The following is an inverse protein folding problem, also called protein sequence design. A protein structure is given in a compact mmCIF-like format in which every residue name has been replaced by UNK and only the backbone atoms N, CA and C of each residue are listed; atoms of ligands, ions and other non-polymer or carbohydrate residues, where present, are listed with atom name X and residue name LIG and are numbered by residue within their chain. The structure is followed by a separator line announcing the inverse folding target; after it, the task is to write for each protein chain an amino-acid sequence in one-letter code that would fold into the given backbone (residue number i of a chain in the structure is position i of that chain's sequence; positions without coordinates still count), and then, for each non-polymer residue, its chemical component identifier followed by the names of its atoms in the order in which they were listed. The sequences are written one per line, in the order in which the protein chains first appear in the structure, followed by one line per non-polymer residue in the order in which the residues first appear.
data_IF_732453440042
#
_entry.id   IF_732453440042
#
_cell.length_a   1.000
_cell.length_b   1.000
_cell.length_c   1.000
_cell.angle_alpha   90.00
_cell.angle_beta   90.00
_cell.angle_gamma   90.00
#
_symmetry.space_group_name_H-M   'P 1'
#
loop_
_entity.id
_entity.type
_entity.pdbx_description
1 polymer ?
#
# COMPACT_ATOMS: atom_id res chain seq x y z
N UNK A 1 8.12 13.01 7.43
CA UNK A 1 8.01 12.09 7.11
C UNK A 1 6.47 11.49 7.48
N UNK A 2 5.87 10.53 6.28
CA UNK A 2 4.85 10.01 6.63
C UNK A 2 4.74 8.41 5.89
N UNK A 3 3.74 7.74 6.87
CA UNK A 3 3.83 6.23 6.59
C UNK A 3 1.72 5.85 6.38
N UNK A 4 1.68 4.95 5.57
CA UNK A 4 0.16 4.40 5.77
C UNK A 4 0.63 2.91 5.40
N UNK A 5 -0.54 2.40 6.93
CA UNK A 5 -0.38 1.00 6.44
C UNK A 5 -1.58 0.49 5.51
N UNK A 6 -1.80 0.01 4.47
CA UNK A 6 -3.17 -0.40 3.55
C UNK A 6 -3.32 -2.38 4.20
N UNK A 7 -4.52 -2.67 4.12
CA UNK A 7 -4.73 -4.10 4.50
C UNK A 7 -5.43 -4.01 3.09
N UNK A 8 -4.90 -5.14 2.64
CA UNK A 8 -6.20 -5.54 0.66
C UNK A 8 -6.31 -7.48 1.68
N UNK A 9 -7.78 -7.44 0.69
CA UNK A 9 -8.19 -8.61 0.94
C UNK A 9 -8.52 -9.37 -0.75
N UNK A 10 -7.72 -10.22 -0.86
CA UNK A 10 -7.73 -10.96 -2.09
C UNK A 10 -8.84 -12.37 -2.03
N UNK A 11 -9.96 -12.08 -1.90
CA UNK A 11 -11.20 -12.90 -1.65
C UNK A 11 -11.36 -14.51 -2.83
N UNK A 12 -10.62 -13.96 -3.59
CA UNK A 12 -10.71 -14.86 -5.14
C UNK A 12 -9.53 -15.32 -5.21
N UNK A 13 -8.26 -15.80 -4.27
CA UNK A 13 -6.82 -15.96 -4.56
C UNK A 13 -7.12 -17.40 -3.78
N UNK A 14 -6.38 -18.04 -3.62
CA UNK A 14 -6.65 -19.55 -3.59
C UNK A 14 -4.83 -20.18 -3.17
N UNK A 15 -4.08 -19.09 -3.06
CA UNK A 15 -2.44 -19.94 -3.04
C UNK A 15 -2.04 -18.35 -2.99
N UNK A 16 -0.33 -18.73 -1.65
CA UNK A 16 0.61 -17.45 -1.72
C UNK A 16 0.88 -17.26 -2.56
N UNK A 17 1.90 -18.48 -4.29
CA UNK A 17 2.11 -17.78 -5.15
C UNK A 17 0.84 -16.56 -6.12
N UNK A 18 -0.45 -16.84 -5.87
CA UNK A 18 -1.10 -15.87 -6.54
C UNK A 18 -1.15 -14.49 -5.81
N UNK A 19 -1.36 -14.89 -3.93
CA UNK A 19 -1.00 -13.46 -3.60
C UNK A 19 0.51 -12.35 -3.87
N UNK A 20 1.29 -13.00 -3.71
CA UNK A 20 2.97 -12.79 -4.30
C UNK A 20 2.92 -12.00 -5.56
N UNK A 21 1.87 -12.79 -6.83
CA UNK A 21 1.71 -12.17 -8.11
C UNK A 21 0.71 -10.70 -8.06
N UNK A 22 -0.11 -10.66 -7.72
CA UNK A 22 -1.16 -9.61 -6.84
C UNK A 22 -0.53 -8.23 -6.43
N UNK A 23 0.52 -8.86 -5.26
CA UNK A 23 1.07 -8.04 -4.06
C UNK A 23 2.42 -7.12 -5.08
N UNK A 24 3.12 -8.01 -5.72
CA UNK A 24 3.78 -7.93 -6.86
C UNK A 24 3.77 -6.17 -7.90
N UNK A 25 2.33 -6.61 -8.16
CA UNK A 25 1.63 -6.02 -9.76
C UNK A 25 1.46 -4.52 -8.50
N UNK A 26 0.60 -4.66 -7.41
CA UNK A 26 0.59 -3.44 -6.74
C UNK A 26 1.21 -2.78 -6.51
N UNK A 27 2.91 -3.02 -6.11
CA UNK A 27 3.65 -2.69 -5.30
C UNK A 27 4.53 -1.63 -6.76
N UNK A 28 4.69 -2.65 -8.02
CA UNK A 28 5.20 -2.23 -8.99
C UNK A 28 4.41 -0.95 -10.03
N UNK A 29 3.18 -1.18 -9.97
CA UNK A 29 1.97 0.20 -10.08
C UNK A 29 2.24 1.52 -9.08
N UNK A 30 2.28 0.89 -8.14
CA UNK A 30 2.87 2.53 -7.28
C UNK A 30 3.46 3.02 -6.85
N UNK A 31 5.37 2.25 -7.40
CA UNK A 31 5.97 2.83 -7.47
C UNK A 31 6.23 3.41 -8.62
N UNK A 32 5.93 3.10 -9.93
CA UNK A 32 5.96 3.47 -11.09
C UNK A 32 5.77 5.04 -11.12
N UNK A 33 4.32 5.39 -10.27
CA UNK A 33 3.54 6.48 -10.32
C UNK A 33 3.57 7.56 -9.43
N UNK A 34 4.12 6.96 -8.25
CA UNK A 34 4.68 7.66 -6.64
C UNK A 34 6.13 7.34 -6.27
N UNK A 35 6.83 8.55 -5.64
CA UNK A 35 8.01 8.26 -5.29
C UNK A 35 7.74 8.04 -3.87
N UNK A 36 7.80 6.67 -3.50
CA UNK A 36 7.64 6.62 -1.71
C UNK A 36 8.04 5.09 -1.84
N UNK A 37 8.70 4.36 -1.18
CA UNK A 37 8.75 3.33 -0.76
C UNK A 37 7.96 2.75 0.00
N UNK A 38 7.59 1.36 -0.72
CA UNK A 38 6.25 0.16 -0.77
C UNK A 38 6.57 -1.18 -0.23
N UNK A 39 6.52 -1.96 0.43
CA UNK A 39 6.50 -3.51 1.16
C UNK A 39 5.87 -3.63 1.29
N UNK A 40 5.17 -5.31 1.59
CA UNK A 40 4.63 -6.00 2.38
C UNK A 40 4.99 -6.01 3.39
N UNK A 41 4.47 -5.49 4.70
CA UNK A 41 5.02 -6.11 6.08
C UNK A 41 4.38 -7.03 7.26
N UNK A 42 3.49 -7.04 6.63
CA UNK A 42 3.01 -8.07 7.48
C UNK A 42 1.57 -9.09 6.82
N UNK A 43 1.12 -10.50 7.27
CA UNK A 43 0.48 -11.42 6.91
C UNK A 43 1.13 -11.98 5.55
N UNK A 44 2.41 -12.27 5.48
CA UNK A 44 3.17 -12.41 4.59
C UNK A 44 2.94 -14.26 3.92
N UNK A 45 2.54 -15.01 5.41
CA UNK A 45 2.09 -16.42 4.90
C UNK A 45 0.80 -16.58 4.88
N UNK A 46 -0.30 -15.41 5.18
CA UNK A 46 -1.65 -15.43 4.39
C UNK A 46 -2.14 -15.28 3.33
N UNK A 47 -2.69 -16.03 2.78
CA UNK A 47 -3.14 -16.32 1.08
C UNK A 47 -4.11 -15.34 0.52
N UNK A 48 -5.48 -14.84 1.49
CA UNK A 48 -6.04 -14.35 1.03
C UNK A 48 -5.95 -12.68 1.74
N UNK A 49 -5.16 -12.19 2.72
CA UNK A 49 -5.11 -11.13 3.33
C UNK A 49 -3.03 -10.42 3.04
N UNK A 50 -2.81 -9.26 2.43
CA UNK A 50 -2.06 -8.47 2.14
C UNK A 50 -1.67 -7.21 3.06
N UNK A 51 -0.83 -6.76 3.82
CA UNK A 51 -0.84 -5.70 4.41
C UNK A 51 0.65 -4.69 4.23
N UNK A 52 0.40 -4.15 3.46
CA UNK A 52 1.28 -3.08 2.66
C UNK A 52 1.60 -1.88 3.21
N UNK A 53 3.01 -1.55 3.86
CA UNK A 53 3.20 -0.31 4.11
C UNK A 53 4.08 0.70 3.34
N UNK A 54 3.57 1.80 3.13
CA UNK A 54 3.95 2.95 2.46
C UNK A 54 4.63 3.97 3.41
N UNK A 55 5.79 4.46 2.82
CA UNK A 55 6.81 5.57 3.75
C UNK A 55 7.04 6.86 2.50
N UNK A 56 6.78 7.96 2.46
CA UNK A 56 6.62 9.13 1.88
C UNK A 56 7.61 10.24 2.98
N UNK A 57 8.73 10.51 2.48
CA UNK A 57 9.32 11.55 3.10
C UNK A 57 9.64 12.74 2.00
N UNK A 58 9.42 14.25 2.88
CA UNK A 58 9.53 15.60 2.20
C UNK A 58 9.82 16.26 4.01
N UNK A 59 9.90 17.72 3.32
CA UNK A 59 9.96 18.37 4.13
C UNK A 59 9.00 19.39 4.49
N UNK A 60 7.42 18.91 3.73
CA UNK A 60 6.41 19.75 3.55
C UNK A 60 5.20 18.34 4.38
N UNK A 61 4.66 18.60 5.59
CA UNK A 61 3.75 17.84 5.81
C UNK A 61 2.76 17.43 5.19
N UNK A 62 2.00 18.80 4.37
CA UNK A 62 0.85 18.59 3.53
C UNK A 62 1.04 17.68 2.06
N UNK A 63 2.39 18.24 1.87
CA UNK A 63 2.61 17.39 0.34
C UNK A 63 2.87 15.98 1.03
N UNK A 64 3.50 15.30 1.90
CA UNK A 64 3.29 13.90 2.40
C UNK A 64 1.63 13.83 2.85
N UNK A 65 1.12 14.02 3.35
CA UNK A 65 -0.48 13.60 3.16
C UNK A 65 -1.39 13.49 2.26
N UNK A 66 -0.62 14.72 1.30
CA UNK A 66 -1.36 14.36 -0.16
C UNK A 66 -1.28 13.19 -1.13
N UNK A 67 0.49 12.99 -1.02
CA UNK A 67 0.86 11.92 -1.57
C UNK A 67 0.12 10.78 -1.38
N UNK A 68 0.29 10.71 0.62
CA UNK A 68 -0.14 9.17 0.89
C UNK A 68 -1.48 9.24 0.03
N UNK A 69 -2.21 10.28 0.71
CA UNK A 69 -3.64 10.18 0.41
C UNK A 69 -3.57 9.48 -0.91
N UNK A 70 -3.16 10.06 -2.06
CA UNK A 70 -3.28 9.32 -2.97
C UNK A 70 -3.08 7.89 -3.54
N UNK A 71 -1.99 7.81 -3.08
CA UNK A 71 -1.53 6.07 -2.99
C UNK A 71 -2.60 5.42 -2.48
N UNK A 72 -3.38 5.67 -1.31
CA UNK A 72 -4.78 4.97 -0.92
C UNK A 72 -5.60 4.78 -2.29
N UNK A 73 -6.01 6.40 -2.43
CA UNK A 73 -6.99 6.02 -3.19
C UNK A 73 -6.35 5.14 -4.56
N UNK A 74 -5.66 5.05 -5.33
CA UNK A 74 -5.06 4.95 -6.14
C UNK A 74 -5.48 3.39 -6.11
N UNK A 75 -4.78 2.74 -5.00
CA UNK A 75 -4.78 1.58 -4.66
C UNK A 75 -6.29 0.93 -4.67
N UNK A 76 -7.41 1.91 -3.66
CA UNK A 76 -8.75 1.89 -3.16
C UNK A 76 -9.31 1.47 -4.89
N UNK A 77 -9.07 2.05 -5.78
CA UNK A 77 -9.25 2.11 -6.74
C UNK A 77 -8.98 1.14 -8.50
N UNK A 78 -7.88 0.64 -7.72
CA UNK A 78 -6.99 -0.39 -8.59
C UNK A 78 -8.22 -1.22 -9.02
N UNK A 79 -8.20 -1.94 -9.89
CA UNK A 79 -8.87 -3.40 -10.48
C UNK A 79 -8.01 -4.55 -10.49
N UNK A 80 -7.22 -4.46 -9.54
CA UNK A 80 -6.79 -5.49 -9.20
C UNK A 80 -7.37 -6.55 -8.77
N UNK A 81 -6.86 -7.92 -8.26
CA UNK A 81 -7.93 -8.94 -7.62
C UNK A 81 -7.56 -9.07 -6.04
N UNK A 82 -8.09 -7.42 -5.50
CA UNK A 82 -7.52 -6.89 -4.25
C UNK A 82 -8.56 -5.83 -3.92
N UNK A 83 -8.91 -5.93 -2.73
CA UNK A 83 -10.04 -4.90 -2.37
C UNK A 83 -9.47 -4.40 -0.79
N UNK A 84 -9.23 -2.76 -0.71
CA UNK A 84 -9.06 -1.88 0.11
C UNK A 84 -9.78 -2.30 1.37
N UNK A 85 -9.49 -2.93 1.98
CA UNK A 85 -10.49 -2.96 3.65
C UNK A 85 -10.26 -1.92 4.59
N UNK A 86 -9.10 -1.93 4.92
CA UNK A 86 -8.63 -0.26 5.79
C UNK A 86 -7.64 0.17 5.54
N UNK A 87 -7.29 1.10 5.47
CA UNK A 87 -5.71 1.99 6.20
C UNK A 87 -5.61 2.77 7.69
N UNK A 88 -4.46 2.88 7.42
CA UNK A 88 -3.88 3.36 9.16
C UNK A 88 -2.90 4.58 8.68
N UNK A 89 -2.96 6.48 8.64
CA UNK A 89 -2.22 6.61 8.39
C UNK A 89 -1.62 7.67 9.61
N UNK A 90 -0.02 7.58 9.54
CA UNK A 90 0.57 8.32 10.38
C UNK A 90 1.38 9.44 9.76
N UNK A 91 1.65 10.97 10.28
CA UNK A 91 2.23 11.65 9.92
C UNK A 91 2.61 11.98 11.00
N UNK A 92 4.53 12.28 10.90
CA UNK A 92 5.68 12.49 12.10
C UNK A 92 6.03 13.37 11.34
N UNK A 93 6.32 14.47 12.75
CA UNK A 93 6.92 15.93 12.63
C UNK A 93 8.09 15.56 11.71
N UNK A 94 8.37 16.31 10.90
CA UNK A 94 9.52 16.27 9.56
C UNK A 94 10.77 16.69 10.10
N UNK A 95 11.49 16.33 9.87
CA UNK A 95 13.06 17.11 10.55
C UNK A 95 13.45 19.10 9.62
#
# INVERSE_FOLDING_TARGET
MGTVKVRLRLAENHSLKGKRQVVKSIIARVQNRFNVSIAEIEDQDHWQVATLGIACISNDGRQVNRVLSQVVEFIANSRMEAELVDHDMEILPGP
#
